data_IF_066029690074
#
_entry.id   IF_066029690074
#
_cell.length_a   1.000
_cell.length_b   1.000
_cell.length_c   1.000
_cell.angle_alpha   90.00
_cell.angle_beta   90.00
_cell.angle_gamma   90.00
#
_symmetry.space_group_name_H-M   'P 1'
#
loop_
_entity.id
_entity.type
_entity.pdbx_description
1 polymer ?
#
# COMPACT_ATOMS: atom_id res chain seq x y z
N UNK A 1 7.91 -15.47 0.72
CA UNK A 1 7.99 -14.39 1.08
C UNK A 1 5.93 -13.46 0.94
N UNK A 2 5.50 -13.20 2.01
CA UNK A 2 4.36 -13.18 2.01
C UNK A 2 4.26 -11.95 1.30
N UNK A 3 4.23 -11.39 -0.20
CA UNK A 3 4.22 -10.14 -1.02
C UNK A 3 2.87 -9.64 -0.98
N UNK A 4 1.58 -10.43 -0.16
CA UNK A 4 0.36 -10.08 0.06
C UNK A 4 0.52 -9.37 0.90
N UNK A 5 1.15 -9.43 2.05
CA UNK A 5 1.31 -8.58 3.23
C UNK A 5 1.94 -7.23 3.22
N UNK A 6 3.50 -6.97 2.42
CA UNK A 6 3.72 -6.37 1.56
C UNK A 6 2.92 -4.96 0.87
N UNK A 7 1.91 -5.56 0.09
CA UNK A 7 1.27 -4.62 -0.56
C UNK A 7 0.28 -4.02 0.03
N UNK A 8 -0.45 -5.16 1.43
CA UNK A 8 -1.12 -4.58 2.21
C UNK A 8 -0.60 -3.45 3.34
N UNK A 9 0.92 -3.67 3.87
CA UNK A 9 0.70 -2.46 4.85
C UNK A 9 1.14 -1.30 3.63
N UNK A 10 2.03 -1.52 2.56
CA UNK A 10 1.75 -0.27 1.88
C UNK A 10 0.31 0.96 1.93
N UNK A 11 -0.35 0.22 1.28
CA UNK A 11 -1.83 0.83 0.85
C UNK A 11 -2.03 1.71 2.54
N UNK A 12 -2.02 0.87 3.19
CA UNK A 12 -2.02 1.04 4.67
C UNK A 12 -1.31 2.52 4.73
N UNK A 13 -0.11 2.66 4.57
CA UNK A 13 0.44 3.74 4.71
C UNK A 13 0.22 4.96 3.59
N UNK A 14 -0.31 4.83 2.55
CA UNK A 14 -1.26 5.70 1.50
C UNK A 14 -2.11 7.31 2.65
N UNK A 15 -1.68 7.86 2.51
CA UNK A 15 -2.38 8.99 3.45
C UNK A 15 -3.47 9.34 2.54
N UNK A 16 -4.37 8.63 3.03
CA UNK A 16 -5.84 9.02 2.05
C UNK A 16 -6.77 7.94 1.12
N UNK A 17 -6.12 6.79 1.73
CA UNK A 17 -6.45 5.45 1.41
C UNK A 17 -7.13 4.58 2.58
N UNK A 18 -8.50 5.01 2.89
CA UNK A 18 -9.03 4.05 3.99
C UNK A 18 -9.29 2.69 3.38
N UNK A 19 -9.74 1.95 4.29
CA UNK A 19 -9.92 0.27 4.29
C UNK A 19 -11.41 0.28 3.07
N UNK A 20 -12.13 1.12 2.90
CA UNK A 20 -13.34 1.39 1.78
C UNK A 20 -13.13 1.84 0.77
N UNK A 21 -11.90 2.72 0.10
CA UNK A 21 -11.05 2.84 -0.85
C UNK A 21 -10.08 1.37 -1.31
N UNK A 22 -9.48 0.83 -0.40
CA UNK A 22 -8.82 -0.20 -0.37
C UNK A 22 -9.60 -1.48 -1.03
N UNK A 23 -10.42 -1.33 -0.24
CA UNK A 23 -11.61 -2.44 -0.93
C UNK A 23 -11.91 -2.17 -2.50
N UNK A 24 -12.39 -1.35 -2.33
CA UNK A 24 -12.69 -0.61 -4.15
C UNK A 24 -11.64 -0.82 -5.26
N UNK A 25 -10.30 -0.51 -4.52
CA UNK A 25 -9.14 -1.04 -5.40
C UNK A 25 -8.48 -2.10 -5.89
N UNK A 26 -8.88 -3.00 -4.52
CA UNK A 26 -8.84 -4.58 -4.72
C UNK A 26 -9.83 -5.21 -5.76
N UNK A 27 -11.01 -4.55 -5.28
CA UNK A 27 -12.64 -5.26 -5.99
C UNK A 27 -12.56 -4.33 -7.59
N UNK A 28 -11.52 -3.74 -8.32
CA UNK A 28 -11.64 -3.23 -9.65
C UNK A 28 -10.48 -3.76 -10.15
N UNK A 29 -9.34 -4.17 -9.62
CA UNK A 29 -7.86 -4.48 -10.08
C UNK A 29 -8.08 -6.04 -10.07
N UNK A 30 -8.93 -6.16 -8.54
CA UNK A 30 -8.79 -8.29 -8.85
C UNK A 30 -7.60 -8.30 -8.19
N UNK A 31 -6.74 -7.70 -7.67
CA UNK A 31 -5.62 -8.40 -6.82
C UNK A 31 -4.18 -6.78 -6.20
N UNK A 32 -4.07 -7.37 -5.19
CA UNK A 32 -3.74 -5.92 -4.03
C UNK A 32 -2.52 -5.59 -4.74
N UNK A 33 -1.80 -6.59 -5.27
CA UNK A 33 -0.12 -6.38 -6.51
C UNK A 33 -0.98 -5.61 -7.29
N UNK A 34 -1.86 -6.15 -8.04
CA UNK A 34 -2.41 -5.51 -9.41
C UNK A 34 -2.06 -3.99 -8.94
N UNK A 35 -3.34 -3.09 -7.93
CA UNK A 35 -3.24 -2.04 -7.26
C UNK A 35 -1.50 -1.37 -7.80
N UNK A 36 -0.07 -1.81 -7.59
CA UNK A 36 0.66 -1.13 -7.18
C UNK A 36 1.28 -1.29 -8.72
N UNK A 37 1.11 -2.49 -9.66
CA UNK A 37 1.54 -2.59 -11.01
C UNK A 37 1.16 -1.73 -11.81
N UNK A 38 -0.55 -1.25 -11.72
CA UNK A 38 -1.42 -0.78 -12.55
C UNK A 38 -0.64 1.05 -12.53
N UNK A 39 -1.00 1.69 -13.41
CA UNK A 39 -0.76 3.10 -14.21
C UNK A 39 -1.84 4.20 -13.46
N UNK A 40 -1.38 4.87 -12.75
CA UNK A 40 -2.46 6.02 -11.93
C UNK A 40 -3.15 6.74 -12.83
N UNK A 41 -3.20 6.96 -14.12
CA UNK A 41 -4.32 6.74 -14.77
C UNK A 41 -5.43 5.74 -15.02
N UNK A 42 -4.90 4.56 -14.34
CA UNK A 42 -5.88 3.39 -14.26
C UNK A 42 -6.90 3.78 -12.88
N UNK A 43 -5.74 4.00 -11.94
CA UNK A 43 -6.37 3.87 -10.69
C UNK A 43 -7.05 5.19 -10.41
N UNK A 44 -7.53 5.83 -11.41
CA UNK A 44 -8.12 7.49 -10.95
C UNK A 44 -9.80 7.48 -11.74
N UNK A 45 -9.60 5.80 -12.27
CA UNK A 45 -11.22 5.57 -12.70
C UNK A 45 -11.73 4.95 -12.06
N UNK A 46 -11.01 4.32 -10.58
CA UNK A 46 -11.71 3.86 -9.56
C UNK A 46 -13.06 5.14 -8.64
N UNK A 47 -14.04 4.83 -8.24
CA UNK A 47 -14.45 6.40 -7.47
C UNK A 47 -14.19 6.33 -6.19
N UNK A 48 -13.58 7.34 -5.61
CA UNK A 48 -12.67 7.85 -4.93
C UNK A 48 -11.21 8.22 -5.01
N UNK A 49 -10.43 7.70 -6.06
CA UNK A 49 -9.34 7.99 -6.38
C UNK A 49 -9.18 8.92 -7.16
N UNK A 50 -8.91 9.63 -6.24
CA UNK A 50 -8.31 10.93 -7.24
C UNK A 50 -6.63 11.12 -7.96
N UNK A 51 -6.29 11.82 -8.61
CA UNK A 51 -4.75 11.81 -9.52
C UNK A 51 -3.95 12.15 -8.36
N UNK A 52 -4.29 12.85 -6.78
CA UNK A 52 -3.49 13.26 -5.72
C UNK A 52 -3.26 11.59 -5.18
N UNK A 53 -3.97 10.90 -4.92
CA UNK A 53 -4.34 9.32 -4.30
C UNK A 53 -3.62 8.15 -5.11
N UNK A 54 -3.68 8.33 -6.66
CA UNK A 54 -3.48 7.27 -7.75
C UNK A 54 -1.94 7.37 -7.87
N UNK A 55 -1.80 8.99 -7.57
CA UNK A 55 0.26 9.14 -8.04
C UNK A 55 0.91 8.38 -6.54
N UNK A 56 0.71 8.77 -5.01
CA UNK A 56 0.95 8.31 -4.15
C UNK A 56 0.93 6.95 -3.74
N UNK A 57 -0.07 6.26 -4.28
CA UNK A 57 0.18 4.71 -4.57
C UNK A 57 0.76 4.31 -5.63
N UNK A 58 0.97 4.76 -6.34
CA UNK A 58 2.02 4.70 -7.11
C UNK A 58 3.78 4.88 -7.31
N UNK A 59 3.89 5.92 -6.04
CA UNK A 59 4.99 6.41 -5.79
C UNK A 59 6.30 5.04 -4.88
N UNK A 60 7.22 4.74 -5.81
CA UNK A 60 8.37 4.08 -5.12
C UNK A 60 8.46 4.08 -3.53
N UNK A 61 8.20 5.38 -3.07
CA UNK A 61 8.43 5.67 -1.10
C UNK A 61 7.25 4.70 -0.32
N UNK A 62 6.36 4.76 -0.56
CA UNK A 62 4.99 3.78 0.00
C UNK A 62 5.72 2.39 -0.27
N UNK A 63 6.00 1.57 -1.57
CA UNK A 63 6.91 0.67 -1.42
C UNK A 63 7.62 0.41 -0.77
N UNK A 64 9.14 1.29 -0.50
CA UNK A 64 10.02 1.44 0.62
C UNK A 64 10.08 1.20 1.84
N UNK A 65 8.89 2.47 2.57
CA UNK A 65 8.53 1.85 3.63
C UNK A 65 7.59 1.04 4.03
N UNK A 66 6.99 0.42 3.62
CA UNK A 66 6.27 -1.16 3.83
C UNK A 66 7.15 -1.75 3.56
N UNK A 67 8.24 -2.03 2.97
CA UNK A 67 9.27 -2.78 2.92
C UNK A 67 10.04 -3.00 3.70
N UNK A 68 10.83 -1.61 4.64
CA UNK A 68 11.57 -1.13 5.36
C UNK A 68 11.00 -1.81 7.07
N UNK A 69 9.14 -1.40 7.03
CA UNK A 69 8.48 -2.08 8.32
C UNK A 69 8.19 -3.39 8.11
N UNK A 70 8.08 -4.47 7.24
CA UNK A 70 8.39 -5.65 7.00
C UNK A 70 9.23 -5.90 7.06
N UNK A 71 10.40 -5.55 6.98
CA UNK A 71 12.18 -6.58 6.98
C UNK A 71 12.41 -5.76 9.03
N UNK A 72 11.62 -4.53 9.35
CA UNK A 72 12.11 -4.53 10.63
C UNK A 72 11.00 -5.54 11.65
N UNK A 73 9.81 -5.70 10.97
CA UNK A 73 9.00 -6.76 11.83
C UNK A 73 9.58 -8.13 11.72
N UNK A 74 9.96 -8.64 10.30
CA UNK A 74 10.67 -9.98 10.07
C UNK A 74 11.95 -10.44 10.64
N UNK A 75 12.65 -9.19 11.04
CA UNK A 75 13.77 -9.23 11.76
C UNK A 75 13.71 -9.19 12.92
N UNK A 76 13.09 -8.43 13.38
CA UNK A 76 12.16 -8.01 15.08
C UNK A 76 11.34 -8.99 15.85
N UNK A 77 11.25 -10.13 15.42
CA UNK A 77 10.32 -11.24 16.24
C UNK A 77 10.50 -11.62 17.74
N UNK A 78 11.73 -10.91 18.11
CA UNK A 78 12.01 -10.70 19.21
C UNK A 78 12.88 -9.72 19.96
N UNK A 79 12.10 -8.66 20.54
CA UNK A 79 12.60 -7.43 21.46
C UNK A 79 12.71 -5.99 20.68
N UNK A 80 11.67 -5.11 21.11
CA UNK A 80 12.05 -3.99 20.33
C UNK A 80 11.17 -2.50 21.05
N UNK A 81 10.66 -2.58 22.43
CA UNK A 81 10.22 -1.13 22.48
C UNK A 81 11.07 -0.04 21.82
N UNK A 82 10.58 0.94 21.30
CA UNK A 82 11.12 2.36 20.85
C UNK A 82 9.90 2.96 19.95
N UNK A 83 8.88 3.82 20.86
CA UNK A 83 8.33 4.72 20.03
C UNK A 83 9.46 6.37 21.12
N UNK A 84 9.84 7.42 20.00
CA UNK A 84 10.50 8.20 20.49
C UNK A 84 9.75 9.04 21.69
#
# INVERSE_FOLDING_TARGET
>A
MNETLLFKVALSLVPGIGSVLARNLISYVGSIEGIFREKSAHLMKIPGIGEVNARKICEARVMEQANHELEFIGKNQVHGSLVP
#
